data_IF_929510512233
#
_entry.id   IF_929510512233
#
_cell.length_a   1.000
_cell.length_b   1.000
_cell.length_c   1.000
_cell.angle_alpha   90.00
_cell.angle_beta   90.00
_cell.angle_gamma   90.00
#
_symmetry.space_group_name_H-M   'P 1'
#
loop_
_entity.id
_entity.type
_entity.pdbx_description
1 polymer ?
#
# COMPACT_ATOMS: atom_id res chain seq x y z
N UNK A 1 -22.33 -2.17 -9.23
CA UNK A 1 -21.20 -3.70 -8.77
C UNK A 1 -20.05 -3.22 -8.59
N UNK A 2 -19.58 -2.80 -9.35
CA UNK A 2 -17.86 -2.14 -8.59
C UNK A 2 -17.75 -1.40 -7.93
N UNK A 3 -18.24 -0.98 -7.38
CA UNK A 3 -18.64 0.16 -5.87
C UNK A 3 -18.77 -0.62 -4.77
N UNK A 4 -19.70 -1.54 -4.90
CA UNK A 4 -19.70 -2.54 -3.85
C UNK A 4 -19.11 -3.45 -3.81
N UNK A 5 -18.34 -3.74 -4.58
CA UNK A 5 -16.82 -5.04 -4.54
C UNK A 5 -15.98 -3.83 -4.43
N UNK A 6 -15.83 -2.85 -4.26
CA UNK A 6 -14.66 -2.02 -3.80
C UNK A 6 -14.75 -1.78 -2.34
N UNK A 7 -16.14 -1.49 -1.50
CA UNK A 7 -16.28 -1.16 -0.36
C UNK A 7 -16.68 -2.50 0.41
N UNK A 8 -17.01 -3.70 -0.03
CA UNK A 8 -16.97 -4.75 0.45
C UNK A 8 -15.56 -5.18 0.52
N UNK A 9 -14.57 -5.63 0.02
CA UNK A 9 -13.41 -5.61 -0.18
C UNK A 9 -13.02 -4.39 0.76
N UNK A 10 -12.60 -3.23 0.91
CA UNK A 10 -12.41 -2.38 1.65
C UNK A 10 -12.65 -2.91 3.22
N UNK A 11 -13.89 -3.35 3.58
CA UNK A 11 -15.09 -3.89 4.97
C UNK A 11 -14.12 -4.91 5.05
N UNK A 12 -13.97 -6.12 4.12
CA UNK A 12 -13.28 -7.33 4.49
C UNK A 12 -11.59 -7.03 5.02
N UNK A 13 -10.81 -6.13 4.18
CA UNK A 13 -9.15 -5.93 4.80
C UNK A 13 -9.70 -5.05 6.02
N UNK A 14 -10.00 -4.12 6.27
CA UNK A 14 -10.17 -3.36 7.71
C UNK A 14 -10.68 -3.94 8.51
N UNK A 15 -11.63 -5.70 8.44
CA UNK A 15 -11.56 -6.17 9.65
C UNK A 15 -10.93 -7.30 9.50
N UNK A 16 -10.10 -7.57 8.47
CA UNK A 16 -9.13 -8.33 9.04
C UNK A 16 -7.58 -7.61 9.90
N UNK A 17 -7.86 -6.48 9.26
CA UNK A 17 -6.77 -5.39 10.09
C UNK A 17 -7.61 -5.33 11.49
N UNK A 18 -8.30 -5.12 11.78
CA UNK A 18 -9.28 -5.11 13.35
C UNK A 18 -8.94 -6.14 13.89
N UNK A 19 -9.11 -7.12 13.15
CA UNK A 19 -8.64 -8.84 14.10
C UNK A 19 -7.07 -9.06 14.13
N UNK A 20 -6.75 -8.37 13.32
CA UNK A 20 -4.86 -8.07 13.63
C UNK A 20 -4.64 -7.35 14.92
N UNK A 21 -5.12 -6.23 14.92
CA UNK A 21 -4.96 -5.78 15.79
C UNK A 21 -5.78 -5.62 17.16
N UNK A 22 -6.47 -6.80 17.46
CA UNK A 22 -7.29 -6.88 18.01
C UNK A 22 -6.44 -8.22 19.25
N UNK A 23 -5.67 -8.01 19.23
CA UNK A 23 -4.56 -9.02 20.51
C UNK A 23 -3.22 -9.86 19.42
N UNK A 24 -2.21 -9.37 20.15
CA UNK A 24 -1.36 -10.45 20.02
C UNK A 24 0.27 -10.28 19.33
N UNK A 25 0.46 -9.30 18.36
CA UNK A 25 1.60 -9.07 17.64
C UNK A 25 2.39 -8.18 17.97
N UNK A 26 3.65 -8.15 18.30
CA UNK A 26 4.61 -7.54 18.80
C UNK A 26 5.21 -6.54 17.49
N UNK A 27 4.92 -5.13 17.60
CA UNK A 27 5.50 -4.11 16.41
C UNK A 27 6.81 -4.23 16.09
N UNK A 28 8.05 -4.90 16.16
CA UNK A 28 9.39 -5.49 15.71
C UNK A 28 9.36 -6.52 15.23
N UNK A 29 8.01 -7.61 14.62
CA UNK A 29 8.27 -9.22 14.10
C UNK A 29 8.36 -9.18 12.79
N UNK A 30 9.79 -9.71 12.28
CA UNK A 30 10.18 -9.61 11.11
C UNK A 30 9.33 -10.81 10.36
N UNK A 31 8.31 -11.39 10.99
CA UNK A 31 7.99 -12.25 10.58
C UNK A 31 6.29 -12.52 9.81
N UNK A 32 5.95 -11.87 9.46
CA UNK A 32 4.25 -11.73 9.27
C UNK A 32 3.66 -10.87 8.31
N UNK A 33 2.92 -11.19 7.28
CA UNK A 33 2.18 -10.32 5.98
C UNK A 33 2.25 -9.10 6.15
N UNK A 34 1.38 -8.65 7.60
CA UNK A 34 1.67 -7.03 8.30
C UNK A 34 2.33 -6.67 7.64
N UNK A 35 3.77 -7.01 7.68
CA UNK A 35 4.97 -6.14 7.91
C UNK A 35 5.38 -5.41 6.33
N UNK A 36 4.72 -6.39 5.29
CA UNK A 36 4.75 -5.96 4.19
C UNK A 36 3.69 -5.04 3.88
N UNK A 37 2.44 -5.41 4.67
CA UNK A 37 1.26 -4.52 3.91
C UNK A 37 1.03 -2.88 5.01
N UNK A 38 2.23 -3.02 5.86
CA UNK A 38 2.57 -1.37 6.56
C UNK A 38 3.38 -0.92 6.49
N UNK A 39 4.52 -1.64 5.85
CA UNK A 39 6.19 -0.78 5.52
C UNK A 39 6.77 -1.36 4.15
N UNK A 40 5.85 -1.22 3.26
CA UNK A 40 6.40 -1.01 1.92
C UNK A 40 7.74 0.18 1.73
N UNK A 41 8.78 -0.61 1.68
CA UNK A 41 10.34 0.77 1.48
C UNK A 41 10.01 -0.26 -0.32
N UNK A 42 9.90 0.81 -1.09
CA UNK A 42 9.88 1.01 -2.21
C UNK A 42 10.98 1.76 -2.56
N UNK A 43 12.17 0.83 -2.73
CA UNK A 43 13.80 1.51 -2.74
C UNK A 43 13.95 2.20 -4.05
N UNK A 44 13.15 3.35 -4.44
CA UNK A 44 12.62 4.46 -5.64
C UNK A 44 12.73 5.84 -4.92
N UNK A 45 13.02 6.54 -5.55
CA UNK A 45 13.11 8.32 -5.54
C UNK A 45 12.07 9.07 -6.77
N UNK A 46 11.25 9.58 -6.21
CA UNK A 46 9.86 10.49 -6.90
C UNK A 46 9.15 9.67 -7.98
N UNK A 47 7.96 10.30 -8.42
CA UNK A 47 7.31 9.76 -9.45
C UNK A 47 7.70 8.71 -10.56
N UNK A 48 8.66 9.44 -11.05
CA UNK A 48 9.19 8.88 -12.67
C UNK A 48 11.03 8.89 -12.46
N UNK A 49 11.38 9.61 -11.40
CA UNK A 49 12.84 9.79 -10.97
C UNK A 49 13.51 10.79 -10.52
N UNK A 50 14.47 10.04 -9.30
CA UNK A 50 14.96 11.60 -8.61
C UNK A 50 14.75 13.11 -8.59
N UNK A 51 15.00 13.49 -9.92
CA UNK A 51 14.90 14.69 -10.45
C UNK A 51 13.36 15.30 -10.51
N UNK A 52 12.73 14.87 -10.27
CA UNK A 52 11.13 15.11 -10.30
C UNK A 52 11.00 16.06 -8.86
N UNK A 53 12.34 15.82 -8.17
CA UNK A 53 12.07 16.73 -7.16
C UNK A 53 12.30 18.55 -6.83
N UNK A 54 12.57 18.60 -8.39
CA UNK A 54 13.32 19.85 -8.93
C UNK A 54 11.76 20.74 -8.76
N UNK A 55 10.36 19.60 -9.19
CA UNK A 55 9.33 20.39 -9.11
C UNK A 55 8.91 21.30 -7.50
N UNK A 56 9.29 20.44 -6.59
CA UNK A 56 9.03 21.01 -5.38
C UNK A 56 10.01 22.36 -4.73
N UNK A 57 8.91 22.93 -4.45
CA UNK A 57 9.66 24.54 -3.80
C UNK A 57 11.25 24.60 -3.31
N UNK A 58 11.14 23.29 -2.42
CA UNK A 58 12.25 23.31 -1.29
C UNK A 58 13.39 22.73 -2.20
N UNK A 59 13.39 21.90 -2.93
CA UNK A 59 14.59 21.33 -3.70
C UNK A 59 14.73 21.25 -5.17
N UNK A 60 13.85 22.19 -5.85
CA UNK A 60 14.04 23.07 -7.03
C UNK A 60 15.25 23.37 -6.96
N UNK A 61 16.22 22.78 -8.61
CA UNK A 61 17.01 23.78 -8.95
C UNK A 61 17.29 25.12 -9.53
N UNK A 62 16.36 26.02 -9.58
CA UNK A 62 16.08 27.15 -9.65
C UNK A 62 17.00 28.18 -9.10
N UNK A 63 17.93 29.17 -9.59
CA UNK A 63 19.08 30.13 -9.37
C UNK A 63 18.31 31.17 -8.19
N UNK A 64 16.96 31.31 -7.91
CA UNK A 64 16.16 32.16 -7.38
C UNK A 64 15.58 31.26 -5.83
N UNK A 65 15.80 29.89 -6.01
CA UNK A 65 15.58 29.34 -4.54
C UNK A 65 16.81 29.07 -3.82
N UNK A 66 16.81 29.89 -2.67
CA UNK A 66 17.19 29.67 -1.55
C UNK A 66 17.25 28.86 -0.53
N UNK A 67 16.29 27.61 -0.95
CA UNK A 67 16.50 27.05 0.40
C UNK A 67 17.75 26.13 0.46
N UNK A 68 18.33 25.75 1.50
CA UNK A 68 19.50 25.05 2.10
C UNK A 68 19.41 23.62 1.08
N UNK A 69 18.46 22.76 1.00
CA UNK A 69 17.92 21.52 -0.05
C UNK A 69 17.95 22.05 -1.39
N UNK A 70 17.99 22.69 -1.72
CA UNK A 70 17.77 23.31 -3.23
C UNK A 70 18.93 22.06 -3.88
N UNK A 71 18.44 22.03 -5.06
CA UNK A 71 18.69 20.67 -5.68
C UNK A 71 19.19 19.00 -5.27
N UNK A 72 18.54 19.13 -4.06
CA UNK A 72 18.36 18.00 -2.90
C UNK A 72 17.29 17.06 -3.57
N UNK A 73 17.17 15.95 -2.30
CA UNK A 73 16.33 15.25 -2.83
C UNK A 73 15.96 15.10 -0.85
N UNK A 74 15.00 14.70 -0.53
CA UNK A 74 14.29 14.15 0.85
C UNK A 74 15.10 12.88 1.25
N UNK A 75 15.39 12.61 2.47
CA UNK A 75 16.43 11.92 3.04
C UNK A 75 15.62 9.69 2.70
N UNK A 76 14.28 10.14 2.58
CA UNK A 76 13.40 9.17 2.16
C UNK A 76 14.26 8.15 0.77
N UNK A 77 14.55 9.16 -0.09
CA UNK A 77 15.65 8.87 -1.40
C UNK A 77 16.91 7.51 -0.90
N UNK A 78 17.32 7.96 0.18
CA UNK A 78 18.36 7.62 0.39
C UNK A 78 18.29 5.70 0.50
N UNK A 79 19.69 5.16 0.06
CA UNK A 79 19.94 4.00 -0.16
C UNK A 79 20.64 3.52 1.10
N UNK A 80 21.62 4.46 1.57
CA UNK A 80 21.85 3.86 2.97
C UNK A 80 21.12 4.66 4.31
N UNK A 81 20.13 4.59 5.09
CA UNK A 81 19.63 5.33 6.19
C UNK A 81 20.77 3.95 6.75
N UNK A 82 21.21 4.76 7.63
CA UNK A 82 22.31 4.03 8.83
C UNK A 82 21.92 3.02 9.66
N UNK A 83 22.65 2.58 9.93
CA UNK A 83 22.19 0.82 10.68
C UNK A 83 21.32 1.19 11.48
N UNK A 84 20.28 0.54 11.95
CA UNK A 84 19.81 0.24 12.83
C UNK A 84 20.14 0.56 14.45
N UNK A 85 21.28 0.34 14.58
CA UNK A 85 21.95 0.21 15.70
C UNK A 85 22.45 1.23 15.73
N UNK A 86 22.71 2.47 14.93
CA UNK A 86 23.18 3.61 15.21
C UNK A 86 22.28 4.76 14.61
N UNK A 87 21.87 5.32 16.57
CA UNK A 87 20.72 6.43 15.53
C UNK A 87 21.35 8.07 14.87
N UNK A 88 21.79 7.81 13.94
CA UNK A 88 22.40 8.92 13.03
C UNK A 88 21.89 8.83 11.90
N UNK A 89 20.82 9.58 11.84
CA UNK A 89 20.11 9.51 10.27
C UNK A 89 20.68 10.68 9.36
N UNK A 90 21.61 9.63 8.55
CA UNK A 90 22.38 10.53 7.78
C UNK A 90 21.67 11.77 6.74
N UNK A 91 21.18 12.76 7.06
CA UNK A 91 20.10 13.68 6.73
C UNK A 91 21.02 14.08 5.07
N UNK A 92 22.33 14.09 5.08
CA UNK A 92 23.00 15.05 4.11
C UNK A 92 23.23 13.94 2.76
N UNK A 93 22.85 12.76 2.72
CA UNK A 93 22.94 11.85 1.61
C UNK A 93 22.22 12.42 0.37
N UNK A 94 21.02 13.55 0.75
CA UNK A 94 19.72 13.79 -0.82
C UNK A 94 20.54 15.08 -0.80
N UNK A 95 21.86 15.83 -0.39
CA UNK A 95 22.18 17.27 -0.94
C UNK A 95 22.58 17.34 -2.23
N UNK A 96 22.61 18.13 -2.94
CA UNK A 96 23.08 18.14 -4.38
C UNK A 96 23.08 17.38 -5.18
N UNK A 97 21.91 15.96 -4.96
CA UNK A 97 22.54 14.68 -5.61
C UNK A 97 21.69 15.42 -7.28
N UNK A 98 20.31 16.20 -7.35
CA UNK A 98 20.48 16.27 -8.81
C UNK A 98 21.36 17.41 -9.81
N UNK A 99 22.19 17.41 -8.98
CA UNK A 99 23.37 18.22 -9.66
C UNK A 99 24.72 16.94 -10.25
N UNK A 100 24.48 16.04 -9.69
CA UNK A 100 25.69 14.61 -9.91
C UNK A 100 24.86 13.72 -11.73
N UNK A 101 26.07 13.31 -12.15
CA UNK A 101 25.35 12.11 -12.55
C UNK A 101 24.26 11.13 -12.19
N UNK A 102 23.97 10.53 -13.27
CA UNK A 102 22.68 9.39 -12.19
C UNK A 102 23.56 8.34 -11.96
N UNK A 103 24.65 7.83 -12.53
CA UNK A 103 25.59 6.67 -12.32
C UNK A 103 25.92 7.11 -10.44
N UNK A 104 26.58 8.15 -10.74
CA UNK A 104 27.24 9.26 -8.93
C UNK A 104 26.07 9.08 -8.54
N UNK A 105 24.55 9.55 -8.77
CA UNK A 105 23.39 9.94 -7.57
C UNK A 105 22.91 8.23 -7.27
N UNK A 106 23.33 7.33 -7.95
CA UNK A 106 22.45 6.21 -7.69
C UNK A 106 23.35 5.50 -6.61
N UNK A 107 24.61 5.63 -6.52
CA UNK A 107 25.17 5.21 -5.13
C UNK A 107 24.81 5.54 -3.29
N UNK A 108 24.51 7.02 -3.74
CA UNK A 108 23.99 7.70 -2.41
C UNK A 108 22.45 7.15 -2.61
N UNK A 109 21.46 7.82 -3.70
CA UNK A 109 20.22 8.09 -3.55
C UNK A 109 19.64 6.62 -4.61
N UNK A 110 18.31 6.25 -4.42
CA UNK A 110 17.39 5.81 -5.53
C UNK A 110 16.98 6.79 -6.47
N UNK A 111 18.14 6.10 -7.71
CA UNK A 111 17.24 6.95 -8.93
C UNK A 111 16.39 6.66 -9.64
N UNK A 112 15.50 5.62 -9.77
CA UNK A 112 14.48 4.73 -10.21
C UNK A 112 13.25 5.25 -8.98
N UNK A 113 12.21 5.83 -10.53
CA UNK A 113 11.03 6.13 -10.50
C UNK A 113 9.88 5.26 -9.69
N UNK A 114 9.27 5.83 -8.52
CA UNK A 114 8.21 4.40 -7.81
C UNK A 114 7.25 4.38 -8.20
N UNK A 115 6.67 4.99 -9.44
CA UNK A 115 5.63 4.56 -10.17
C UNK A 115 6.15 2.89 -10.91
N UNK A 116 7.27 3.24 -11.55
CA UNK A 116 7.98 2.11 -12.12
C UNK A 116 8.70 0.65 -11.60
N UNK A 117 9.06 1.41 -10.36
CA UNK A 117 9.30 0.23 -9.51
C UNK A 117 8.04 -0.52 -9.05
N UNK A 118 7.01 0.07 -8.44
CA UNK A 118 5.77 -0.66 -8.40
C UNK A 118 5.18 -1.86 -9.02
N UNK A 119 5.21 -1.19 -10.68
CA UNK A 119 4.52 -1.61 -11.81
C UNK A 119 5.71 -2.72 -11.68
N UNK A 120 6.99 -2.51 -12.06
CA UNK A 120 7.92 -4.07 -11.84
C UNK A 120 7.74 -4.96 -10.90
N UNK A 121 7.33 -4.44 -9.81
CA UNK A 121 7.28 -5.43 -8.49
C UNK A 121 6.21 -6.08 -8.65
N UNK A 122 4.87 -5.70 -9.42
CA UNK A 122 3.33 -6.23 -9.77
C UNK A 122 3.43 -6.95 -10.74
N UNK A 123 4.44 -6.48 -11.94
CA UNK A 123 4.73 -7.02 -13.00
C UNK A 123 5.33 -8.40 -12.75
N UNK A 124 6.56 -8.58 -12.14
CA UNK A 124 7.22 -10.15 -11.71
C UNK A 124 6.76 -10.67 -10.56
N UNK A 125 5.55 -10.35 -10.05
CA UNK A 125 4.61 -11.56 -8.83
C UNK A 125 3.71 -11.22 -9.75
N UNK A 126 2.75 -11.27 -10.82
CA UNK A 126 1.09 -10.96 -11.35
C UNK A 126 0.60 -11.98 -11.33
N UNK A 127 1.76 -13.30 -10.60
CA UNK A 127 0.88 -14.46 -10.76
C UNK A 127 0.08 -14.35 -9.24
N UNK A 128 0.58 -14.06 -8.00
CA UNK A 128 0.35 -13.94 -6.77
C UNK A 128 -0.63 -13.01 -6.26
N UNK A 129 -0.48 -12.20 -7.58
CA UNK A 129 -1.33 -10.85 -7.27
C UNK A 129 -2.80 -11.43 -7.78
N UNK A 130 -2.51 -11.89 -8.92
CA UNK A 130 -3.94 -12.42 -9.61
C UNK A 130 -4.40 -13.27 -9.06
N UNK A 131 -4.26 -14.25 -8.26
CA UNK A 131 -4.58 -15.21 -7.43
C UNK A 131 -4.86 -15.10 -6.37
N UNK A 132 -4.54 -14.03 -5.88
CA UNK A 132 -4.93 -13.41 -4.13
C UNK A 132 -5.92 -12.71 -4.83
N UNK A 133 -6.52 -12.08 -5.96
CA UNK A 133 -7.62 -11.37 -6.73
C UNK A 133 -8.87 -12.33 -6.77
N UNK A 134 -8.34 -13.13 -7.59
CA UNK A 134 -9.36 -14.46 -7.59
C UNK A 134 -10.20 -15.06 -6.36
N UNK A 135 -9.28 -15.40 -5.42
CA UNK A 135 -9.44 -16.07 -4.24
C UNK A 135 -10.72 -14.78 -3.59
N UNK A 136 -10.13 -13.71 -3.48
CA UNK A 136 -11.07 -12.56 -2.76
C UNK A 136 -12.41 -12.51 -3.11
N UNK A 137 -11.97 -12.69 -5.00
CA UNK A 137 -13.54 -12.33 -5.64
C UNK A 137 -14.39 -14.59 -5.56
N UNK A 138 -14.13 -15.06 -5.42
CA UNK A 138 -14.45 -16.57 -5.00
C UNK A 138 -15.33 -16.08 -3.55
N UNK A 139 -14.77 -16.08 -2.63
CA UNK A 139 -14.90 -16.12 -1.10
C UNK A 139 -16.43 -15.11 -0.82
N UNK A 140 -15.96 -13.80 -1.62
CA UNK A 140 -17.30 -12.85 -1.84
C UNK A 140 -18.73 -12.93 -2.96
N UNK A 141 -18.84 -14.18 -4.03
CA UNK A 141 -18.96 -15.14 -4.61
C UNK A 141 -20.04 -15.85 -3.79
N UNK A 142 -19.45 -16.76 -2.58
CA UNK A 142 -19.78 -17.97 -1.85
C UNK A 142 -20.70 -16.92 -0.39
N UNK A 143 -20.18 -15.80 0.02
CA UNK A 143 -20.66 -15.52 0.66
C UNK A 143 -22.15 -14.92 0.51
N UNK A 144 -21.95 -14.40 -0.66
CA UNK A 144 -23.41 -13.78 -1.24
C UNK A 144 -24.24 -15.02 -1.23
N UNK A 145 -23.91 -16.09 -2.05
CA UNK A 145 -25.44 -17.04 -2.20
C UNK A 145 -25.46 -17.61 -0.80
N UNK A 146 -24.75 -17.85 -0.24
CA UNK A 146 -24.71 -18.45 1.54
C UNK A 146 -25.63 -16.91 1.85
N UNK A 147 -25.98 -15.51 1.81
CA UNK A 147 -26.71 -14.67 2.30
C UNK A 147 -28.06 -14.95 1.38
N UNK A 148 -28.06 -15.21 0.38
CA UNK A 148 -29.22 -15.23 -0.43
C UNK A 148 -29.86 -16.57 -0.20
N UNK A 149 -29.73 -18.21 0.16
CA UNK A 149 -30.11 -18.68 0.52
C UNK A 149 -30.81 -18.86 2.46
N UNK A 150 -30.24 -18.11 3.06
CA UNK A 150 -30.43 -17.75 3.89
C UNK A 150 -31.78 -16.51 3.82
N UNK A 151 -31.72 -15.46 3.56
CA UNK A 151 -32.60 -14.86 3.16
C UNK A 151 -34.01 -15.42 2.33
N UNK A 152 -34.06 -16.33 1.92
CA UNK A 152 -34.85 -16.97 1.21
C UNK A 152 -35.54 -18.37 2.44
N UNK A 153 -35.12 -18.36 3.18
CA UNK A 153 -34.96 -19.45 4.51
C UNK A 153 -36.29 -18.50 5.45
N UNK A 154 -35.76 -17.55 5.33
CA UNK A 154 -36.45 -16.62 6.34
C UNK A 154 -37.81 -16.06 5.52
N UNK A 155 -37.76 -15.47 4.73
CA UNK A 155 -38.88 -15.47 3.57
C UNK A 155 -39.91 -16.37 3.54
N UNK A 156 -39.50 -18.08 3.56
CA UNK A 156 -40.03 -19.05 3.64
C UNK A 156 -40.83 -19.89 5.11
N UNK A 157 -40.28 -19.44 5.74
CA UNK A 157 -40.75 -19.44 7.01
C UNK A 157 -42.16 -17.89 7.39
N UNK A 158 -41.63 -16.84 7.23
CA UNK A 158 -42.42 -15.92 7.53
C UNK A 158 -43.50 -16.34 6.85
N UNK A 159 -43.55 -16.18 5.56
CA UNK A 159 -44.71 -16.93 5.04
C UNK A 159 -46.02 -18.16 5.25
N UNK A 160 -45.44 -19.08 6.07
CA UNK A 160 -45.64 -19.60 6.74
C UNK A 160 -46.69 -19.35 7.90
N UNK A 161 -45.88 -18.71 8.79
CA UNK A 161 -46.18 -17.87 9.97
C UNK A 161 -47.58 -17.00 10.00
N UNK A 162 -47.76 -16.36 8.34
CA UNK A 162 -48.59 -15.50 7.91
C UNK A 162 -50.26 -16.38 7.28
N UNK A 163 -49.56 -17.66 6.80
CA UNK A 163 -50.85 -18.27 6.18
C UNK A 163 -50.94 -19.59 7.43
N UNK A 164 -50.75 -19.52 8.55
CA UNK A 164 -51.48 -19.92 10.11
C UNK A 164 -51.89 -19.00 10.62
N UNK A 165 -51.50 -17.35 10.91
CA UNK A 165 -52.23 -16.51 11.43
C UNK A 165 -54.06 -16.04 9.89
N UNK A 166 -53.68 -16.09 8.99
CA UNK A 166 -54.59 -15.75 8.07
C UNK A 166 -55.59 -17.42 7.86
N UNK A 167 -55.23 -18.32 8.87
CA UNK A 167 -56.49 -19.49 8.88
C UNK A 167 -57.24 -19.21 10.47
N UNK A 168 -56.81 -18.61 11.39
CA UNK A 168 -56.98 -18.20 12.93
C UNK A 168 -57.49 -16.86 12.62
#
# INVERSE_FOLDING_TARGET
MFYFQAVGALFLVFGVIAFSESEGIPWKSKTIALHWLFNLTLNCCGPKSYLDWTANRYFSCDKSNISPEACGVPYSCCRQMNDISVNIINTSCGFGVQKLTTAEANRMVWTTGCVHALISAVENNIVYFAYGFVSVAVFQLIAILLAKTLHTQINDQLRLVHQENNYL
#
